data_IF_189911890304
#
_entry.id   IF_189911890304
#
_cell.length_a   1.000
_cell.length_b   1.000
_cell.length_c   1.000
_cell.angle_alpha   90.00
_cell.angle_beta   90.00
_cell.angle_gamma   90.00
#
_symmetry.space_group_name_H-M   'P 1'
#
loop_
_entity.id
_entity.type
_entity.pdbx_description
1 polymer ?
#
# COMPACT_ATOMS: atom_id res chain seq x y z
N UNK A 1 -1.12 19.82 32.35
CA UNK A 1 -0.98 19.15 31.26
C UNK A 1 -2.61 18.88 30.49
N UNK A 2 -2.97 18.91 28.98
CA UNK A 2 -3.76 18.25 28.39
C UNK A 2 -3.72 16.64 28.57
N UNK A 3 -4.87 16.10 28.66
CA UNK A 3 -4.37 14.57 29.11
C UNK A 3 -4.35 13.85 27.43
N UNK A 4 -3.77 12.76 28.20
CA UNK A 4 -3.11 11.57 26.48
C UNK A 4 -4.35 11.41 25.73
N UNK A 5 -4.20 11.28 24.21
CA UNK A 5 -5.09 10.96 23.26
C UNK A 5 -5.14 9.18 23.40
N UNK A 6 -5.92 8.45 24.15
CA UNK A 6 -6.08 7.13 24.14
C UNK A 6 -7.31 6.88 23.00
N UNK A 7 -6.71 5.93 22.26
CA UNK A 7 -7.67 5.79 21.18
C UNK A 7 -8.23 4.35 21.87
N UNK A 8 -9.69 4.43 21.67
CA UNK A 8 -10.38 3.25 21.87
C UNK A 8 -10.95 2.71 21.01
N UNK A 9 -10.97 0.53 21.61
CA UNK A 9 -10.78 -0.70 20.68
C UNK A 9 -9.78 -1.61 20.99
N UNK A 10 -9.53 -2.35 19.90
CA UNK A 10 -8.56 -3.26 19.86
C UNK A 10 -7.71 -3.08 18.84
N UNK A 11 -6.39 -2.81 19.35
CA UNK A 11 -5.40 -2.29 18.13
C UNK A 11 -5.00 -3.86 17.21
N UNK A 12 -5.48 -3.68 16.10
CA UNK A 12 -5.21 -4.96 14.98
C UNK A 12 -3.90 -4.73 14.33
N UNK A 13 -3.56 -4.24 13.77
CA UNK A 13 -2.26 -3.73 13.66
C UNK A 13 -1.64 -2.82 13.34
N UNK A 14 -0.04 -2.68 13.50
CA UNK A 14 0.44 -1.44 13.34
C UNK A 14 1.61 -1.58 12.46
N UNK A 15 1.89 -0.72 11.60
CA UNK A 15 3.28 -0.35 10.71
C UNK A 15 3.12 0.98 9.59
N UNK A 16 3.40 0.33 8.36
CA UNK A 16 3.67 0.98 7.50
C UNK A 16 3.35 0.39 6.04
N UNK A 17 2.15 1.26 5.01
CA UNK A 17 1.84 0.62 4.14
C UNK A 17 1.51 1.91 3.15
N UNK A 18 3.21 2.29 2.42
CA UNK A 18 3.47 2.90 1.40
C UNK A 18 2.29 2.69 0.20
N UNK A 19 2.36 3.37 -0.88
CA UNK A 19 1.12 2.62 -1.89
C UNK A 19 1.27 3.64 -2.74
N UNK A 20 1.22 2.79 -4.14
CA UNK A 20 1.62 3.23 -5.51
C UNK A 20 0.25 2.80 -6.52
N UNK A 21 -0.60 3.49 -6.99
CA UNK A 21 -1.74 3.61 -7.92
C UNK A 21 -1.79 4.22 -9.32
N UNK A 22 -1.37 3.81 -10.65
CA UNK A 22 -0.98 4.31 -11.69
C UNK A 22 -2.25 4.14 -12.67
N UNK A 23 -2.09 5.27 -13.58
CA UNK A 23 -3.15 5.34 -14.67
C UNK A 23 -2.31 5.96 -15.72
N UNK A 24 -2.15 5.13 -17.06
CA UNK A 24 -2.29 5.91 -18.43
C UNK A 24 -3.39 6.69 -19.17
N UNK A 25 -4.47 6.95 -18.57
CA UNK A 25 -5.69 7.86 -18.84
C UNK A 25 -6.24 8.10 -17.27
N UNK A 26 -5.94 9.41 -16.35
CA UNK A 26 -6.66 9.91 -15.58
C UNK A 26 -8.00 9.31 -15.73
N UNK A 27 -9.09 9.56 -16.46
CA UNK A 27 -10.06 8.86 -16.65
C UNK A 27 -9.95 7.65 -16.84
N UNK A 28 -9.33 6.81 -17.07
CA UNK A 28 -9.11 5.39 -17.28
C UNK A 28 -9.06 4.77 -15.99
N UNK A 29 -9.05 3.62 -16.17
CA UNK A 29 -8.42 2.23 -15.24
C UNK A 29 -6.98 2.44 -14.50
N UNK A 30 -7.40 1.52 -13.35
CA UNK A 30 -5.90 1.23 -12.47
C UNK A 30 -4.85 0.58 -13.18
N UNK A 31 -3.99 0.83 -14.32
CA UNK A 31 -2.82 -0.03 -15.10
C UNK A 31 -1.68 -1.16 -14.13
N UNK A 32 -1.65 -0.53 -13.18
CA UNK A 32 -0.44 -0.95 -11.57
C UNK A 32 -1.49 -0.47 -10.44
N UNK A 33 -1.51 -1.45 -9.27
CA UNK A 33 -1.53 -1.13 -8.13
C UNK A 33 -0.37 -2.11 -7.29
N UNK A 34 0.25 -0.85 -6.24
CA UNK A 34 1.04 -1.48 -5.45
C UNK A 34 0.70 -1.06 -4.25
N UNK A 35 0.67 -2.02 -2.71
CA UNK A 35 0.59 -1.56 -1.80
C UNK A 35 1.72 -2.38 -0.78
N UNK A 36 2.71 -1.87 -0.08
CA UNK A 36 3.59 -2.52 0.18
C UNK A 36 3.48 -2.17 1.65
N UNK A 37 3.71 -3.33 2.49
CA UNK A 37 3.09 -3.33 4.21
C UNK A 37 4.46 -3.63 4.78
N UNK A 38 5.32 -2.50 5.66
CA UNK A 38 6.02 -3.36 6.79
C UNK A 38 5.19 -3.59 8.39
N UNK A 39 4.77 -4.80 8.84
CA UNK A 39 4.32 -4.77 9.81
C UNK A 39 4.83 -4.86 11.15
N UNK A 40 4.59 -4.13 12.21
CA UNK A 40 5.61 -4.32 13.25
C UNK A 40 4.71 -5.22 14.51
N UNK A 41 3.51 -5.22 13.99
CA UNK A 41 2.36 -5.84 15.22
C UNK A 41 1.42 -6.34 14.26
N UNK A 42 0.53 -7.39 14.28
CA UNK A 42 -0.41 -8.49 14.15
C UNK A 42 -0.80 -9.20 15.14
N UNK A 43 -2.07 -10.06 14.73
CA UNK A 43 -2.14 -10.98 15.48
C UNK A 43 -1.65 -12.77 15.05
N UNK A 44 -1.00 -11.97 13.42
CA UNK A 44 -0.15 -13.10 12.93
C UNK A 44 1.48 -12.64 12.73
N UNK A 45 1.62 -12.14 13.80
CA UNK A 45 2.89 -11.65 13.74
C UNK A 45 3.36 -10.31 13.15
N UNK A 46 4.89 -10.01 13.27
CA UNK A 46 5.25 -8.99 12.54
C UNK A 46 5.80 -9.88 11.03
N UNK A 47 6.29 -8.79 9.68
CA UNK A 47 6.32 -9.49 8.24
C UNK A 47 6.44 -8.14 7.22
N UNK A 48 6.47 -8.49 6.34
CA UNK A 48 6.16 -7.97 4.96
C UNK A 48 4.93 -8.38 4.29
N UNK A 49 4.68 -7.91 3.26
CA UNK A 49 3.87 -7.84 2.46
C UNK A 49 3.92 -6.77 0.73
N UNK A 50 4.20 -7.26 0.38
CA UNK A 50 3.91 -6.34 -1.37
C UNK A 50 3.04 -6.95 -2.25
N UNK A 51 1.35 -6.57 -2.28
CA UNK A 51 0.52 -6.87 -3.07
C UNK A 51 0.70 -5.86 -4.29
N UNK A 52 0.74 -6.61 -5.45
CA UNK A 52 1.32 -5.83 -6.68
C UNK A 52 -0.12 -6.70 -7.41
N UNK A 53 -0.83 -5.50 -8.23
CA UNK A 53 -1.42 -5.98 -9.49
C UNK A 53 -0.81 -5.18 -10.42
N UNK A 54 -0.37 -6.05 -11.56
CA UNK A 54 0.33 -5.67 -13.10
C UNK A 54 -1.28 -5.77 -13.90
N UNK A 55 -2.04 -6.65 -13.38
CA UNK A 55 -3.28 -6.66 -14.44
C UNK A 55 -4.84 -6.11 -13.33
N UNK A 56 -5.11 -5.14 -12.84
CA UNK A 56 -5.75 -5.16 -11.67
C UNK A 56 -7.46 -5.38 -12.51
N UNK A 57 -7.59 -5.16 -13.44
CA UNK A 57 -8.82 -6.02 -14.10
C UNK A 57 -9.34 -7.20 -14.38
N UNK A 58 -8.37 -7.94 -14.09
CA UNK A 58 -7.81 -9.41 -15.07
C UNK A 58 -8.03 -10.26 -13.58
N UNK A 59 -8.53 -11.27 -13.61
CA UNK A 59 -8.52 -12.70 -12.45
C UNK A 59 -7.41 -13.18 -12.78
N UNK A 60 -7.45 -13.61 -13.91
CA UNK A 60 -6.03 -14.74 -14.67
C UNK A 60 -5.20 -14.31 -15.77
N UNK A 61 -4.32 -13.11 -15.39
CA UNK A 61 -3.75 -12.39 -16.63
C UNK A 61 -2.44 -13.49 -16.99
N UNK A 62 -1.90 -13.95 -17.84
CA UNK A 62 -0.37 -13.70 -18.42
C UNK A 62 0.41 -13.65 -17.43
N UNK A 63 1.51 -14.86 -17.19
CA UNK A 63 2.15 -14.71 -16.38
C UNK A 63 3.53 -13.47 -15.92
N UNK A 64 3.59 -13.18 -17.26
CA UNK A 64 4.57 -11.82 -17.88
C UNK A 64 4.02 -10.04 -16.77
N UNK A 65 2.50 -10.62 -16.88
CA UNK A 65 1.31 -9.07 -16.08
C UNK A 65 0.76 -9.96 -15.02
N UNK A 66 1.16 -10.67 -14.19
CA UNK A 66 0.48 -11.21 -13.08
C UNK A 66 0.74 -10.48 -12.23
N UNK A 67 -0.56 -10.85 -11.19
CA UNK A 67 -1.45 -10.50 -10.28
C UNK A 67 -0.39 -11.15 -8.94
N UNK A 68 0.94 -10.80 -8.33
CA UNK A 68 1.32 -11.23 -7.28
C UNK A 68 1.81 -10.68 -5.78
N UNK A 69 1.05 -11.30 -4.73
CA UNK A 69 1.85 -10.38 -3.36
C UNK A 69 3.18 -11.18 -2.49
N UNK A 70 4.23 -10.98 -2.66
CA UNK A 70 5.34 -11.29 -2.29
C UNK A 70 5.39 -10.77 -0.61
N UNK A 71 5.34 -11.71 0.02
CA UNK A 71 5.52 -11.71 1.53
C UNK A 71 6.27 -12.94 2.07
N UNK A 72 7.26 -12.74 3.59
CA UNK A 72 7.68 -13.36 4.46
C UNK A 72 6.84 -13.94 5.40
N UNK A 73 5.45 -13.19 5.29
CA UNK A 73 4.66 -13.91 6.92
C UNK A 73 2.97 -14.56 5.35
N UNK A 74 2.97 -15.76 5.06
CA UNK A 74 1.57 -16.02 4.38
C UNK A 74 0.52 -15.64 5.23
N UNK A 75 0.63 -15.84 6.00
CA UNK A 75 -0.88 -15.81 6.67
C UNK A 75 -1.13 -14.35 6.88
N UNK A 76 0.10 -13.44 7.34
CA UNK A 76 -0.29 -12.26 7.17
C UNK A 76 -0.85 -11.29 6.23
N UNK A 77 -0.12 -11.94 5.57
CA UNK A 77 -0.12 -11.13 3.72
C UNK A 77 -1.61 -11.50 3.67
N UNK A 78 -2.17 -12.94 3.80
CA UNK A 78 -3.30 -13.33 3.30
C UNK A 78 -5.11 -12.68 3.80
N UNK A 79 -4.27 -11.92 5.42
CA UNK A 79 -5.32 -11.46 6.34
C UNK A 79 -5.42 -10.12 6.10
N UNK A 80 -4.37 -9.31 5.65
CA UNK A 80 -3.93 -7.81 5.34
C UNK A 80 -4.93 -7.97 3.84
N UNK A 81 -4.81 -9.04 3.00
CA UNK A 81 -5.29 -8.95 1.30
C UNK A 81 -7.03 -9.16 1.62
N UNK A 82 -7.39 -9.21 2.45
CA UNK A 82 -8.83 -9.67 2.52
C UNK A 82 -9.43 -8.73 3.53
N UNK A 83 -9.16 -8.16 4.77
CA UNK A 83 -9.68 -7.69 5.85
C UNK A 83 -9.16 -6.59 5.55
N UNK A 84 -8.62 -5.60 4.78
CA UNK A 84 -7.67 -4.28 3.99
C UNK A 84 -7.48 -3.82 2.68
N UNK A 85 -6.87 -4.36 2.35
CA UNK A 85 -6.42 -4.29 1.30
C UNK A 85 -7.81 -4.50 0.09
N UNK A 86 -8.17 -5.08 -0.31
CA UNK A 86 -10.12 -5.26 -0.65
C UNK A 86 -10.63 -4.42 -0.39
N UNK A 87 -10.62 -3.91 0.65
CA UNK A 87 -11.61 -2.67 1.19
C UNK A 87 -11.22 -1.14 0.57
N UNK A 88 -9.97 -0.97 -0.13
CA UNK A 88 -9.19 0.59 -0.06
C UNK A 88 -9.85 0.85 -1.56
N UNK A 89 -9.91 2.12 -1.83
CA UNK A 89 -10.45 2.60 -2.87
C UNK A 89 -10.16 1.92 -4.00
N UNK A 90 -9.31 2.15 -4.54
CA UNK A 90 -8.19 1.60 -5.84
C UNK A 90 -8.38 0.37 -5.64
N UNK A 91 -8.39 -0.92 -5.28
CA UNK A 91 -8.73 -2.07 -4.82
C UNK A 91 -10.14 -2.77 -5.04
N UNK A 92 -10.62 -2.23 -4.49
CA UNK A 92 -12.31 -2.82 -4.20
C UNK A 92 -12.96 -3.24 -5.25
N UNK A 93 -13.29 -4.65 -5.21
CA UNK A 93 -14.14 -5.53 -6.59
C UNK A 93 -13.25 -5.86 -7.31
N UNK A 94 -12.11 -5.38 -7.59
CA UNK A 94 -11.09 -5.73 -8.70
C UNK A 94 -11.07 -7.29 -8.69
N UNK A 95 -11.27 -7.39 -9.96
CA UNK A 95 -10.82 -9.69 -10.42
C UNK A 95 -9.55 -9.38 -9.92
N UNK A 96 -8.50 -8.58 -9.88
CA UNK A 96 -7.44 -8.97 -10.16
C UNK A 96 -6.83 -9.51 -8.52
N UNK A 97 -7.84 -9.26 -7.50
CA UNK A 97 -7.65 -9.81 -6.17
C UNK A 97 -8.03 -11.03 -6.41
N UNK A 98 -8.63 -11.65 -7.19
CA UNK A 98 -9.52 -13.51 -7.00
C UNK A 98 -8.63 -14.21 -7.27
N UNK A 99 -7.46 -13.62 -8.31
CA UNK A 99 -6.30 -14.87 -8.78
C UNK A 99 -4.81 -14.47 -7.92
N UNK A 100 -4.75 -13.87 -7.10
CA UNK A 100 -3.51 -12.93 -6.49
C UNK A 100 -2.90 -14.79 -5.90
N UNK A 101 -1.73 -14.54 -6.64
CA UNK A 101 -0.65 -15.34 -6.53
C UNK A 101 0.33 -15.35 -5.38
N UNK A 102 0.44 -16.30 -4.38
CA UNK A 102 1.42 -15.63 -2.97
C UNK A 102 2.67 -16.54 -3.30
N UNK A 103 4.15 -15.73 -3.35
CA UNK A 103 5.01 -15.74 -3.58
C UNK A 103 6.03 -15.49 -2.07
N UNK A 104 6.90 -16.37 -1.94
CA UNK A 104 7.83 -15.99 -0.75
C UNK A 104 9.05 -14.78 -1.16
N UNK A 105 8.93 -14.07 -0.24
CA UNK A 105 10.05 -13.13 -0.42
C UNK A 105 11.28 -13.10 0.34
N UNK A 106 12.18 -12.47 -0.51
CA UNK A 106 14.09 -12.96 0.27
C UNK A 106 14.32 -12.11 1.22
N UNK A 107 13.67 -10.63 0.41
CA UNK A 107 14.69 -9.40 1.18
C UNK A 107 13.84 -8.57 0.71
N UNK A 108 13.60 -7.24 1.93
CA UNK A 108 13.37 -5.80 1.70
C UNK A 108 14.12 -4.78 1.93
N UNK A 109 14.28 -3.84 1.33
CA UNK A 109 15.45 -2.73 1.28
C UNK A 109 14.64 -1.96 1.36
N UNK A 110 14.83 -0.54 2.24
CA UNK A 110 13.76 0.97 2.16
C UNK A 110 15.67 1.97 1.98
N UNK A 111 15.18 2.75 1.22
CA UNK A 111 16.30 3.65 0.67
C UNK A 111 15.99 5.12 0.53
N UNK A 112 16.26 6.20 0.78
CA UNK A 112 15.97 7.40 0.27
C UNK A 112 15.93 8.16 1.85
N UNK A 113 14.86 9.21 2.17
CA UNK A 113 14.95 9.95 3.54
C UNK A 113 13.64 10.61 3.90
N UNK A 114 12.99 10.00 3.35
CA UNK A 114 11.46 10.29 3.29
C UNK A 114 10.69 11.45 3.16
N UNK A 115 11.80 12.95 2.56
CA UNK A 115 12.03 14.17 2.81
C UNK A 115 11.85 14.50 1.23
N UNK A 116 12.49 13.85 0.48
CA UNK A 116 13.17 14.31 -0.78
C UNK A 116 12.94 13.15 -1.92
N UNK A 117 13.21 12.10 -1.34
CA UNK A 117 12.73 10.70 -2.05
C UNK A 117 12.87 9.61 -1.47
N UNK A 118 11.79 8.09 -1.60
CA UNK A 118 12.00 7.12 -0.88
C UNK A 118 11.94 5.93 -1.54
N UNK A 119 12.34 4.60 -1.40
CA UNK A 119 11.95 3.44 -2.45
C UNK A 119 11.85 2.09 -1.42
N UNK A 120 11.09 1.33 -1.68
CA UNK A 120 11.09 0.03 -1.11
C UNK A 120 11.51 -0.81 -2.03
N UNK A 121 12.43 -1.87 -2.24
CA UNK A 121 13.06 -2.55 -3.57
C UNK A 121 12.87 -3.86 -2.49
N UNK A 122 12.31 -4.66 -3.43
CA UNK A 122 11.75 -6.15 -2.59
C UNK A 122 11.95 -7.19 -3.59
N UNK A 123 12.95 -8.55 -3.20
CA UNK A 123 13.53 -9.46 -3.84
C UNK A 123 12.90 -10.93 -3.33
N UNK A 124 12.44 -11.49 -4.58
CA UNK A 124 12.34 -12.64 -4.34
C UNK A 124 12.22 -13.76 -5.02
N UNK A 125 12.94 -14.44 -5.50
CA UNK A 125 13.92 -15.64 -6.42
C UNK A 125 14.64 -14.46 -7.06
N UNK A 126 13.88 -14.85 -8.95
CA UNK A 126 14.01 -14.36 -9.50
C UNK A 126 13.64 -12.89 -10.29
N UNK A 127 12.87 -12.52 -9.31
CA UNK A 127 12.07 -11.18 -9.16
C UNK A 127 12.27 -10.19 -8.23
N UNK A 128 12.88 -8.79 -8.96
CA UNK A 128 12.90 -7.90 -7.72
C UNK A 128 12.47 -6.74 -8.58
N UNK A 129 11.26 -5.83 -7.68
CA UNK A 129 10.20 -5.09 -7.84
C UNK A 129 10.77 -3.93 -6.65
N UNK A 130 11.13 -2.50 -7.16
CA UNK A 130 11.27 -1.61 -6.96
C UNK A 130 10.20 -0.41 -6.80
N UNK A 131 9.49 -0.12 -5.80
CA UNK A 131 8.63 1.33 -5.14
C UNK A 131 9.39 2.04 -5.35
N UNK A 132 9.10 3.20 -6.49
CA UNK A 132 9.96 5.15 -5.63
C UNK A 132 8.63 5.86 -5.68
N UNK A 133 8.95 6.99 -4.79
CA UNK A 133 8.08 7.96 -5.04
C UNK A 133 9.33 9.49 -4.39
N UNK A 134 9.10 10.42 -5.26
CA UNK A 134 9.76 11.55 -5.32
C UNK A 134 8.90 12.96 -5.85
N UNK A 135 9.40 13.66 -5.29
CA UNK A 135 8.40 14.98 -5.29
C UNK A 135 7.53 15.17 -4.44
N UNK A 136 8.16 14.75 -3.13
CA UNK A 136 7.80 14.69 -1.63
C UNK A 136 7.11 15.57 -0.76
N UNK A 137 5.60 16.16 -0.69
CA UNK A 137 5.30 16.53 -0.15
C UNK A 137 5.16 17.00 1.54
N UNK A 138 4.72 18.19 1.88
CA UNK A 138 4.83 18.04 3.47
C UNK A 138 4.00 17.07 4.20
N UNK A 139 4.60 16.31 4.88
CA UNK A 139 3.98 15.65 5.66
C UNK A 139 2.95 15.60 6.52
N UNK A 140 2.22 15.12 7.05
CA UNK A 140 0.17 15.41 7.83
C UNK A 140 0.19 14.04 8.86
N UNK A 141 -0.42 14.49 9.59
CA UNK A 141 -1.37 13.00 10.44
C UNK A 141 -2.01 13.14 10.50
N UNK A 142 -3.20 12.14 10.35
CA UNK A 142 -4.41 12.47 10.89
C UNK A 142 -5.21 11.01 11.59
N UNK A 143 -6.49 11.20 11.94
CA UNK A 143 -6.90 9.72 12.44
C UNK A 143 -8.44 9.99 10.84
N UNK A 144 -8.67 9.09 10.62
CA UNK A 144 -9.64 8.26 10.31
C UNK A 144 -10.71 7.70 11.34
N UNK A 145 -12.19 7.83 11.24
CA UNK A 145 -13.10 7.29 12.57
C UNK A 145 -13.51 6.24 11.45
N UNK A 146 -13.89 5.17 12.11
CA UNK A 146 -14.80 3.85 11.95
C UNK A 146 -15.62 3.96 9.90
N UNK A 147 -16.61 4.83 10.49
CA UNK A 147 -17.12 5.20 8.84
C UNK A 147 -16.58 5.65 7.67
N UNK A 148 -15.40 6.69 8.33
CA UNK A 148 -14.50 7.12 7.13
C UNK A 148 -13.74 6.38 6.66
N UNK A 149 -13.13 5.65 7.74
CA UNK A 149 -11.99 3.91 7.26
C UNK A 149 -12.38 3.38 6.05
N UNK A 150 -11.69 2.63 5.33
CA UNK A 150 -11.97 2.13 4.15
C UNK A 150 -12.84 0.70 4.62
N UNK A 151 -12.37 -0.01 5.71
CA UNK A 151 -13.08 -0.74 6.23
C UNK A 151 -14.07 -0.46 6.89
N UNK A 152 -14.70 0.80 7.02
CA UNK A 152 -15.72 0.99 7.66
C UNK A 152 -16.14 0.65 8.98
N UNK A 153 -15.05 0.14 10.28
CA UNK A 153 -14.91 -0.59 10.94
C UNK A 153 -14.12 0.10 12.35
N UNK A 154 -12.98 1.05 11.45
CA UNK A 154 -11.63 0.70 12.12
C UNK A 154 -11.49 2.12 12.49
N UNK A 155 -10.98 2.34 13.54
CA UNK A 155 -10.20 3.72 13.37
C UNK A 155 -8.52 3.85 13.08
N UNK A 156 -8.13 5.11 12.22
CA UNK A 156 -6.91 4.82 11.56
C UNK A 156 -6.00 6.16 11.47
N UNK A 157 -5.40 6.40 12.85
CA UNK A 157 -4.42 7.12 12.81
C UNK A 157 -3.19 6.74 11.55
N UNK A 158 -2.40 7.73 10.78
CA UNK A 158 -0.99 7.48 10.15
C UNK A 158 -1.06 8.61 9.77
N UNK A 159 0.53 8.68 9.30
CA UNK A 159 1.40 9.74 8.94
C UNK A 159 1.34 10.20 6.95
N UNK A 160 0.82 10.37 6.82
CA UNK A 160 1.19 10.24 5.35
C UNK A 160 2.29 11.63 4.91
N UNK A 161 2.68 11.38 3.63
CA UNK A 161 3.73 11.80 2.81
C UNK A 161 2.81 11.56 1.06
N UNK A 162 2.56 13.01 0.61
CA UNK A 162 2.31 12.84 -0.71
C UNK A 162 2.99 12.94 -1.18
N UNK A 163 2.87 12.72 -2.67
CA UNK A 163 3.94 12.75 -3.80
C UNK A 163 4.08 13.33 -5.01
N UNK A 164 4.53 13.97 -5.72
CA UNK A 164 4.36 14.31 -6.99
C UNK A 164 4.31 13.33 -8.70
N UNK A 165 5.44 12.36 -8.04
CA UNK A 165 5.44 11.37 -9.18
C UNK A 165 6.07 10.12 -8.24
N UNK A 166 5.35 8.74 -8.89
CA UNK A 166 5.94 7.33 -7.96
C UNK A 166 6.10 6.46 -9.38
N UNK A 167 7.30 5.22 -9.06
CA UNK A 167 7.43 4.52 -10.40
C UNK A 167 7.16 3.16 -9.13
N UNK A 168 6.69 2.19 -10.24
CA UNK A 168 6.81 0.62 -9.96
C UNK A 168 8.12 0.40 -10.87
N UNK A 169 8.63 -0.43 -10.85
CA UNK A 169 9.54 -1.16 -11.83
C UNK A 169 9.87 -2.62 -11.19
N UNK A 170 9.63 -3.50 -12.57
CA UNK A 170 9.44 -5.16 -12.32
C UNK A 170 10.98 -5.56 -13.10
N UNK A 171 12.00 -6.32 -12.53
CA UNK A 171 13.19 -7.01 -13.10
C UNK A 171 13.51 -5.51 -13.97
N UNK A 172 13.83 -4.77 -13.76
CA UNK A 172 14.11 -3.33 -14.32
C UNK A 172 13.27 -2.59 -15.02
N UNK A 173 12.07 -3.35 -15.70
CA UNK A 173 11.41 -2.52 -16.48
C UNK A 173 10.28 -1.81 -15.61
N UNK A 174 9.98 -0.51 -15.97
CA UNK A 174 8.91 0.64 -15.68
C UNK A 174 7.74 0.14 -15.83
N UNK A 175 6.75 -0.34 -15.22
CA UNK A 175 4.92 -0.22 -15.67
C UNK A 175 4.66 1.10 -16.65
N UNK A 176 3.18 0.79 -17.17
CA UNK A 176 2.90 1.93 -17.25
C UNK A 176 1.73 3.00 -16.63
N UNK A 177 2.35 4.44 -17.34
CA UNK A 177 1.23 5.22 -16.34
C UNK A 177 1.91 6.27 -15.20
N UNK A 178 1.03 6.86 -14.45
CA UNK A 178 1.83 8.03 -13.55
C UNK A 178 0.57 8.03 -11.90
N UNK A 179 0.75 8.79 -10.94
CA UNK A 179 -0.12 8.80 -10.28
C UNK A 179 -0.98 9.79 -10.85
N UNK A 180 -2.31 10.28 -10.08
CA UNK A 180 -3.12 11.01 -10.26
C UNK A 180 -3.76 11.63 -9.15
N UNK A 181 -4.07 12.99 -9.38
CA UNK A 181 -4.41 14.09 -8.10
C UNK A 181 -5.60 13.62 -7.44
N UNK A 182 -5.55 13.41 -5.88
CA UNK A 182 -6.39 12.92 -5.03
C UNK A 182 -6.41 13.98 -4.13
N UNK A 183 -7.44 13.71 -3.05
CA UNK A 183 -7.76 14.41 -1.86
C UNK A 183 -7.04 13.34 -0.70
N UNK A 184 -7.15 13.35 0.20
CA UNK A 184 -7.22 13.13 1.91
C UNK A 184 -6.89 13.98 2.81
N UNK A 185 -8.08 13.75 4.10
CA UNK A 185 -8.22 14.00 4.84
C UNK A 185 -7.66 15.85 4.57
N UNK A 186 -8.72 16.46 3.61
CA UNK A 186 -8.65 17.89 3.41
C UNK A 186 -7.09 18.49 2.66
N UNK A 187 -6.18 17.31 2.21
CA UNK A 187 -4.86 17.51 1.68
C UNK A 187 -4.79 17.10 0.28
N UNK A 188 -4.21 18.05 -0.56
CA UNK A 188 -3.63 17.52 -1.76
C UNK A 188 -2.62 16.79 -2.05
N UNK A 189 -3.35 15.65 -2.84
CA UNK A 189 -1.70 14.29 -2.74
C UNK A 189 -2.21 14.14 -4.23
N UNK A 190 -1.58 12.60 -4.06
CA UNK A 190 -1.60 11.46 -5.26
C UNK A 190 -2.15 10.66 -5.20
N UNK A 191 -2.51 9.84 -6.01
CA UNK A 191 -2.78 7.85 -6.07
C UNK A 191 -1.45 7.30 -5.53
N UNK A 192 0.07 8.15 -5.41
CA UNK A 192 0.72 7.69 -4.46
C UNK A 192 0.85 8.37 -3.60
N UNK A 193 1.37 7.56 -2.32
CA UNK A 193 1.70 7.81 -1.35
C UNK A 193 2.71 7.29 -0.07
N UNK A 194 3.49 7.87 0.51
CA UNK A 194 3.86 7.06 1.92
C UNK A 194 2.93 7.07 3.08
N UNK A 195 2.94 6.00 3.45
CA UNK A 195 1.75 5.82 4.64
C UNK A 195 2.99 5.44 5.99
N UNK A 196 3.27 6.02 6.50
CA UNK A 196 4.08 5.61 8.34
C UNK A 196 3.32 5.76 9.24
N UNK A 197 3.27 4.76 10.24
CA UNK A 197 3.14 4.71 11.60
C UNK A 197 1.25 4.62 11.37
N UNK A 198 1.40 3.93 10.37
CA UNK A 198 -0.59 3.45 10.28
C UNK A 198 -0.48 2.06 11.18
N UNK A 199 -2.00 2.69 12.09
CA UNK A 199 -2.25 1.52 13.17
C UNK A 199 -3.61 2.10 13.02
N UNK A 200 -4.41 0.50 12.58
CA UNK A 200 -5.99 0.01 12.68
C UNK A 200 -6.26 -0.53 13.79
N UNK A 201 -7.14 0.20 14.48
CA UNK A 201 -7.90 0.04 15.99
C UNK A 201 -9.08 -0.25 15.36
N UNK A 202 -10.15 -1.45 15.92
CA UNK A 202 -11.37 -2.02 15.55
C UNK A 202 -11.85 -1.33 16.71
N UNK A 203 -13.00 -0.83 16.35
CA UNK A 203 -13.87 0.25 17.29
C UNK A 203 -14.70 -1.01 17.91
#
# INVERSE_FOLDING_TARGET
>A
MADPILFPGTVEWSGENPGISLKEDPAGPFTTLASFFRVVLSPHGRGHALVLLLSPGEAAPPAERANVCFTDNEPLARWLVADYVSHFGAWRGLPGLAGLQYRALDSVQSDGDAISSYSETVRAADTTVTLAWSGLGKPFCFALTPPASATGAHIMPSLFVGCETASVTVNGQARPGAPVPREIAGQRISTAMLAFSETWIRA
#
